data_IF_428104404057
#
_entry.id   IF_428104404057
#
_cell.length_a   1.000
_cell.length_b   1.000
_cell.length_c   1.000
_cell.angle_alpha   90.00
_cell.angle_beta   90.00
_cell.angle_gamma   90.00
#
_symmetry.space_group_name_H-M   'P 1'
#
loop_
_entity.id
_entity.type
_entity.pdbx_description
1 polymer ?
#
# COMPACT_ATOMS: atom_id res chain seq x y z
N UNK A 1 27.17 6.69 21.49
CA UNK A 1 28.56 6.37 22.16
C UNK A 1 28.99 4.70 21.65
N UNK A 2 29.77 4.53 20.58
CA UNK A 2 30.05 3.41 20.48
C UNK A 2 31.23 3.46 21.39
N UNK A 3 31.19 2.11 22.00
CA UNK A 3 32.08 1.12 22.85
C UNK A 3 33.24 1.02 22.11
N UNK A 4 34.54 1.71 23.05
CA UNK A 4 36.02 1.75 23.06
C UNK A 4 36.27 0.37 22.12
N UNK A 5 35.84 -0.55 22.98
CA UNK A 5 36.13 -2.27 22.17
C UNK A 5 35.92 -2.73 20.60
N UNK A 6 34.75 -1.79 20.10
CA UNK A 6 34.05 -1.97 18.67
C UNK A 6 35.22 -0.84 18.07
N UNK A 7 35.91 0.21 18.54
CA UNK A 7 36.42 0.94 17.47
C UNK A 7 37.94 0.27 17.27
N UNK A 8 38.22 -0.51 18.40
CA UNK A 8 39.74 -1.18 18.25
C UNK A 8 39.91 -1.93 17.64
N UNK A 9 38.40 -2.90 17.10
CA UNK A 9 38.18 -3.84 16.48
C UNK A 9 38.30 -3.72 14.89
N UNK A 10 37.56 -2.33 14.84
CA UNK A 10 37.88 -1.68 13.22
C UNK A 10 39.45 -1.31 12.77
N UNK A 11 40.09 -1.00 13.58
CA UNK A 11 41.65 -0.90 13.09
C UNK A 11 42.15 -1.81 12.86
N UNK A 12 41.91 -2.76 13.46
CA UNK A 12 42.36 -3.99 13.07
C UNK A 12 42.39 -4.70 11.78
N UNK A 13 41.30 -4.12 11.16
CA UNK A 13 40.56 -4.57 10.02
C UNK A 13 41.31 -4.14 8.44
N UNK A 14 42.69 -4.74 7.92
CA UNK A 14 42.70 -4.28 6.77
C UNK A 14 42.08 -3.34 5.94
N UNK A 15 41.81 -1.86 5.69
CA UNK A 15 40.89 -1.50 4.92
C UNK A 15 41.69 -1.44 3.60
N UNK A 16 41.05 -2.54 2.61
CA UNK A 16 41.46 -2.53 0.87
C UNK A 16 41.08 -1.18 0.21
N UNK A 17 42.04 -1.16 -0.82
CA UNK A 17 41.35 0.31 -1.46
C UNK A 17 39.89 0.25 -1.92
N UNK A 18 39.38 -1.26 -2.48
CA UNK A 18 37.73 -1.59 -2.73
C UNK A 18 37.08 -1.76 -1.67
N UNK A 19 37.92 -1.92 -0.33
CA UNK A 19 36.76 -1.23 0.53
C UNK A 19 35.93 0.08 1.30
N UNK A 20 37.67 0.74 0.91
CA UNK A 20 37.58 2.29 1.12
C UNK A 20 37.04 2.88 -0.26
N UNK A 21 36.56 2.54 -1.17
CA UNK A 21 35.62 3.15 -2.30
C UNK A 21 34.29 2.69 -1.71
N UNK A 22 33.73 1.49 -1.38
CA UNK A 22 32.27 1.82 -0.89
C UNK A 22 32.19 2.33 0.58
N UNK A 23 32.88 2.55 1.65
CA UNK A 23 33.05 3.30 2.33
C UNK A 23 32.73 5.20 2.33
N UNK A 24 33.66 5.41 1.25
CA UNK A 24 33.30 6.84 0.87
C UNK A 24 32.35 7.16 -0.14
N UNK A 25 31.83 5.97 -0.92
CA UNK A 25 30.69 5.94 -1.64
C UNK A 25 29.35 6.16 -0.38
N UNK A 26 28.92 5.41 0.35
CA UNK A 26 28.17 5.38 1.43
C UNK A 26 28.15 6.58 2.29
N UNK A 27 29.17 6.82 2.81
CA UNK A 27 29.31 8.25 3.65
C UNK A 27 28.49 9.38 3.26
N UNK A 28 29.27 9.30 1.34
CA UNK A 28 28.26 10.77 0.93
C UNK A 28 27.23 10.54 0.61
N UNK A 29 26.62 9.92 1.24
CA UNK A 29 25.05 9.87 0.94
C UNK A 29 24.06 9.38 1.96
N UNK A 30 22.62 10.30 2.36
CA UNK A 30 21.97 10.42 3.53
C UNK A 30 21.02 9.31 3.65
N UNK A 31 21.02 8.58 2.31
CA UNK A 31 20.28 7.26 2.54
C UNK A 31 20.91 5.98 2.04
N UNK A 32 20.80 4.81 2.95
CA UNK A 32 21.50 3.55 2.03
C UNK A 32 20.75 3.27 0.24
N UNK A 33 21.53 2.19 -0.16
CA UNK A 33 21.52 1.82 -1.64
C UNK A 33 21.86 0.49 -1.94
N UNK A 34 21.26 0.46 -2.45
CA UNK A 34 20.43 -1.23 -2.94
C UNK A 34 21.94 -2.16 -3.34
N UNK A 35 22.12 -3.26 -2.90
CA UNK A 35 23.66 -3.75 -3.20
C UNK A 35 23.56 -3.66 -4.91
N UNK A 36 22.69 -3.70 -5.62
CA UNK A 36 23.18 -3.71 -7.07
C UNK A 36 24.03 -2.34 -7.57
N UNK A 37 23.31 -1.30 -6.80
CA UNK A 37 23.53 0.37 -7.33
C UNK A 37 25.17 0.31 -7.13
N UNK A 38 25.49 0.37 -5.49
CA UNK A 38 26.73 0.32 -5.06
C UNK A 38 28.03 -0.39 -5.68
N UNK A 39 27.33 -2.07 -6.26
CA UNK A 39 28.40 -2.54 -7.47
C UNK A 39 28.54 -1.98 -8.81
N UNK A 40 27.38 -1.40 -8.98
CA UNK A 40 27.50 -0.81 -10.33
C UNK A 40 28.49 0.88 -10.23
N UNK A 41 27.92 1.41 -9.13
CA UNK A 41 29.00 2.80 -8.90
C UNK A 41 30.25 2.54 -8.27
N UNK A 42 30.90 1.74 -7.29
CA UNK A 42 32.08 1.19 -7.14
C UNK A 42 32.97 0.07 -8.17
N UNK A 43 32.02 -0.76 -8.56
CA UNK A 43 33.22 -1.60 -9.66
C UNK A 43 33.69 -2.67 -8.72
N UNK A 44 33.00 -3.17 -7.29
CA UNK A 44 33.19 -4.39 -6.45
C UNK A 44 32.73 -5.37 -6.69
N UNK A 45 33.12 -6.86 -6.26
CA UNK A 45 32.34 -7.60 -6.69
C UNK A 45 31.30 -7.98 -5.01
N UNK A 46 29.85 -8.40 -5.52
CA UNK A 46 29.22 -9.03 -4.58
C UNK A 46 29.77 -9.58 -3.53
N UNK A 47 30.85 -10.11 -3.52
CA UNK A 47 31.84 -11.31 -2.27
C UNK A 47 31.89 -9.75 -1.27
N UNK A 48 32.67 -8.70 -2.60
CA UNK A 48 33.37 -8.03 -1.13
C UNK A 48 32.44 -7.65 -0.08
N UNK A 49 31.24 -6.96 -1.05
CA UNK A 49 29.84 -6.55 0.01
C UNK A 49 29.85 -7.33 1.04
N UNK A 50 29.22 -8.69 0.74
CA UNK A 50 28.92 -9.76 2.38
C UNK A 50 30.28 -9.69 2.93
N UNK A 51 31.91 -10.03 2.49
CA UNK A 51 32.71 -10.09 3.21
C UNK A 51 32.41 -8.97 4.28
N UNK A 52 32.17 -7.39 3.93
CA UNK A 52 32.31 -5.86 4.90
C UNK A 52 31.05 -6.35 5.46
N UNK A 53 30.26 -6.92 4.89
CA UNK A 53 28.63 -7.04 5.99
C UNK A 53 28.99 -7.90 7.46
N UNK A 54 30.04 -9.31 6.74
CA UNK A 54 30.70 -9.94 7.99
C UNK A 54 31.63 -9.62 9.21
N UNK A 55 31.83 -8.55 8.74
CA UNK A 55 33.30 -7.78 9.14
C UNK A 55 32.72 -6.47 10.07
N UNK A 56 31.21 -6.22 9.74
CA UNK A 56 30.69 -5.04 10.62
C UNK A 56 30.71 -3.80 10.33
N UNK A 57 31.66 -3.80 9.14
CA UNK A 57 31.54 -2.43 8.07
C UNK A 57 30.95 -1.61 7.85
N UNK A 58 30.04 -2.75 7.25
CA UNK A 58 28.95 -1.82 6.67
C UNK A 58 27.28 -2.69 7.20
N UNK A 59 26.34 -2.61 7.19
CA UNK A 59 25.17 -2.72 7.79
C UNK A 59 24.21 -3.30 6.57
N UNK A 60 23.37 -4.33 6.30
CA UNK A 60 22.34 -4.80 5.65
C UNK A 60 21.29 -4.68 6.02
N UNK A 61 20.06 -3.78 5.42
CA UNK A 61 18.98 -3.39 6.11
C UNK A 61 18.04 -4.09 5.38
N UNK A 62 17.53 -5.11 5.16
CA UNK A 62 16.17 -5.55 4.40
C UNK A 62 14.96 -4.24 4.13
N UNK A 63 15.00 -3.87 3.10
CA UNK A 63 13.98 -2.66 2.96
C UNK A 63 13.26 -3.38 1.78
N UNK A 64 11.79 -3.37 2.51
CA UNK A 64 10.60 -3.88 1.64
C UNK A 64 9.94 -2.83 0.83
N UNK A 65 10.28 -2.84 -0.51
CA UNK A 65 9.50 -1.79 -0.99
C UNK A 65 8.09 -2.07 -0.95
N UNK A 66 7.49 -1.34 -0.31
CA UNK A 66 6.19 -0.98 -0.10
C UNK A 66 5.23 -0.53 -1.49
N UNK A 67 4.25 -0.87 -2.25
CA UNK A 67 3.42 -0.32 -3.15
C UNK A 67 2.91 1.35 -2.32
N UNK A 68 3.89 2.60 -2.38
CA UNK A 68 3.60 3.97 -2.25
C UNK A 68 2.15 4.32 -3.02
N UNK A 69 1.10 4.25 -2.61
CA UNK A 69 -0.16 4.90 -3.40
C UNK A 69 0.23 6.15 -3.00
N UNK A 70 0.08 6.96 -3.80
CA UNK A 70 -0.01 8.37 -4.46
C UNK A 70 -0.66 9.11 -3.35
N UNK A 71 0.03 9.57 -2.30
CA UNK A 71 -0.58 10.10 -0.92
C UNK A 71 -0.99 11.92 -1.82
N UNK A 72 -0.76 11.93 -2.77
CA UNK A 72 -1.90 13.26 -3.35
C UNK A 72 -2.78 12.56 -3.05
N UNK A 73 -3.70 11.66 -3.05
CA UNK A 73 -4.86 11.58 -3.16
C UNK A 73 -5.09 12.24 -1.83
N UNK A 74 -5.02 12.01 -0.69
CA UNK A 74 -5.27 12.60 0.88
C UNK A 74 -4.92 14.11 1.04
N UNK A 75 -4.18 14.92 -0.20
CA UNK A 75 -4.04 15.91 -0.10
C UNK A 75 -4.79 16.56 -1.57
N UNK A 76 -5.58 16.31 -1.75
CA UNK A 76 -6.13 16.72 -3.50
C UNK A 76 -8.00 16.40 -2.72
N UNK A 77 -8.17 15.30 -1.63
CA UNK A 77 -9.79 15.69 -1.39
C UNK A 77 -10.12 16.61 -0.67
N UNK A 78 -9.36 17.23 0.08
CA UNK A 78 -9.96 18.80 0.55
C UNK A 78 -10.63 19.50 -0.24
N UNK A 79 -10.24 19.49 -1.70
CA UNK A 79 -10.86 20.65 -2.41
C UNK A 79 -11.64 20.10 -3.55
N UNK A 80 -12.11 18.90 -3.57
CA UNK A 80 -13.32 18.51 -4.13
C UNK A 80 -14.41 18.40 -3.03
N UNK A 81 -15.30 20.01 -3.43
CA UNK A 81 -16.93 19.66 -2.83
C UNK A 81 -17.78 18.37 -3.32
N UNK A 82 -18.10 17.69 -1.89
CA UNK A 82 -19.05 16.55 -2.50
C UNK A 82 -19.98 16.90 -3.24
N UNK A 83 -19.65 16.72 -4.66
CA UNK A 83 -20.58 16.74 -5.69
C UNK A 83 -21.48 15.42 -6.02
N UNK A 84 -22.64 15.28 -5.43
CA UNK A 84 -23.30 13.85 -5.72
C UNK A 84 -24.23 14.63 -6.62
N UNK A 85 -24.05 15.20 -7.41
CA UNK A 85 -25.53 15.75 -8.72
C UNK A 85 -25.60 14.59 -9.66
N UNK A 86 -24.56 13.38 -9.67
CA UNK A 86 -24.96 11.97 -10.33
C UNK A 86 -25.67 11.14 -9.91
N UNK A 87 -25.71 11.01 -8.50
CA UNK A 87 -26.83 10.26 -7.73
C UNK A 87 -28.16 10.31 -7.37
N UNK A 88 -29.52 9.29 -7.56
CA UNK A 88 -30.74 10.07 -7.48
C UNK A 88 -30.72 10.02 -6.20
N UNK A 89 -32.07 10.41 -5.71
CA UNK A 89 -32.34 10.65 -4.37
C UNK A 89 -32.53 9.51 -2.60
N UNK A 90 -32.31 7.85 -3.64
CA UNK A 90 -31.91 6.99 -2.70
C UNK A 90 -30.71 6.73 -2.12
N UNK A 91 -29.66 6.69 -3.69
CA UNK A 91 -28.32 6.59 -2.93
C UNK A 91 -27.97 8.16 -2.14
N UNK A 92 -28.22 9.13 -2.40
CA UNK A 92 -27.98 9.94 -1.40
C UNK A 92 -28.16 9.89 -0.22
N UNK A 93 -29.23 9.18 0.08
CA UNK A 93 -29.64 8.70 1.61
C UNK A 93 -29.15 7.44 1.30
N UNK A 94 -28.76 6.79 1.11
CA UNK A 94 -28.40 5.47 1.62
C UNK A 94 -26.40 6.16 1.50
N UNK A 95 -25.35 6.69 0.86
CA UNK A 95 -24.68 7.27 0.85
C UNK A 95 -24.18 8.26 2.33
N UNK A 96 -25.27 9.28 2.51
CA UNK A 96 -25.17 9.32 4.01
C UNK A 96 -25.42 9.11 5.18
N UNK A 97 -26.04 7.70 4.96
CA UNK A 97 -26.27 7.01 5.99
C UNK A 97 -24.69 6.49 6.74
N UNK A 98 -24.12 6.10 5.30
CA UNK A 98 -23.11 4.96 5.67
C UNK A 98 -21.76 5.84 5.66
N UNK A 99 -21.92 7.25 5.23
CA UNK A 99 -20.71 8.38 5.29
C UNK A 99 -21.00 8.81 7.26
N UNK A 100 -22.35 8.88 7.49
CA UNK A 100 -22.44 9.15 8.92
C UNK A 100 -21.83 8.42 9.81
N UNK A 101 -22.15 6.80 9.44
CA UNK A 101 -21.29 5.77 10.04
C UNK A 101 -20.21 6.02 9.99
N UNK A 102 -19.22 5.83 8.94
CA UNK A 102 -17.94 5.86 8.83
C UNK A 102 -17.40 7.19 9.81
N UNK A 103 -17.60 8.14 9.63
CA UNK A 103 -16.95 9.98 9.58
C UNK A 103 -17.25 9.18 11.71
N UNK A 104 -18.37 9.35 12.16
CA UNK A 104 -18.44 8.74 13.54
C UNK A 104 -17.69 7.39 14.16
N UNK A 105 -16.89 7.16 13.52
CA UNK A 105 -16.33 5.82 13.75
C UNK A 105 -17.40 4.89 14.34
N UNK A 106 -18.24 4.62 14.42
CA UNK A 106 -19.13 3.45 14.54
C UNK A 106 -19.10 2.29 13.35
N UNK A 107 -19.13 1.20 14.34
CA UNK A 107 -19.55 -0.65 13.64
C UNK A 107 -20.75 -0.48 13.52
N UNK A 108 -21.07 -0.29 12.30
CA UNK A 108 -22.44 -0.61 11.63
C UNK A 108 -22.61 -1.48 10.52
N UNK A 109 -23.25 -1.91 10.54
CA UNK A 109 -23.45 -2.73 9.46
C UNK A 109 -24.67 -2.58 8.34
N UNK A 110 -24.57 -2.29 7.02
CA UNK A 110 -25.72 -2.42 6.20
C UNK A 110 -25.57 -3.23 4.73
N UNK A 111 -27.17 -3.11 4.85
CA UNK A 111 -27.86 -3.98 3.24
C UNK A 111 -28.11 -2.89 2.27
N UNK A 112 -27.04 -2.78 0.99
CA UNK A 112 -27.70 -2.21 -0.15
C UNK A 112 -27.88 -3.08 -1.10
N UNK A 113 -29.60 -3.09 -0.63
CA UNK A 113 -30.36 -3.67 -1.76
C UNK A 113 -30.96 -2.75 -3.10
N UNK A 114 -30.35 -3.18 -4.04
CA UNK A 114 -30.93 -2.50 -5.45
C UNK A 114 -30.94 -3.70 -6.62
N UNK A 115 -31.96 -3.76 -7.51
CA UNK A 115 -31.61 -3.99 -8.71
C UNK A 115 -30.20 -4.48 -9.83
N UNK A 116 -29.97 -4.93 -10.44
CA UNK A 116 -28.81 -4.76 -11.35
C UNK A 116 -28.97 -3.57 -11.98
N UNK A 117 -27.79 -2.58 -12.24
CA UNK A 117 -27.62 -1.80 -12.66
C UNK A 117 -27.87 -0.10 -11.95
N UNK A 118 -28.97 -0.68 -10.76
CA UNK A 118 -28.96 0.87 -10.13
C UNK A 118 -28.11 0.99 -9.54
N UNK A 119 -26.77 1.49 -9.95
CA UNK A 119 -25.83 2.52 -9.47
C UNK A 119 -25.44 2.28 -7.57
N UNK A 120 -25.64 0.74 -7.35
CA UNK A 120 -24.82 0.38 -6.06
C UNK A 120 -23.50 0.31 -6.34
N UNK A 121 -22.58 0.30 -7.30
CA UNK A 121 -21.42 0.58 -7.50
C UNK A 121 -21.13 1.91 -6.75
N UNK A 122 -21.89 2.88 -7.85
CA UNK A 122 -21.27 4.51 -7.62
C UNK A 122 -21.68 4.94 -5.84
N UNK A 123 -22.66 4.34 -5.63
CA UNK A 123 -22.99 4.77 -4.22
C UNK A 123 -21.77 3.91 -3.01
N UNK A 124 -21.17 3.03 -3.08
CA UNK A 124 -20.16 2.39 -2.54
C UNK A 124 -18.93 2.93 -2.90
N UNK A 125 -18.91 3.46 -4.30
CA UNK A 125 -17.45 4.12 -4.05
C UNK A 125 -17.56 5.58 -3.31
N UNK A 126 -18.55 6.48 -3.40
CA UNK A 126 -18.33 7.55 -2.34
C UNK A 126 -18.73 6.89 -0.94
N UNK A 127 -18.87 5.70 -0.27
CA UNK A 127 -18.07 5.60 0.74
C UNK A 127 -16.97 5.47 1.15
N UNK A 128 -16.45 4.67 0.14
CA UNK A 128 -15.08 4.43 0.13
C UNK A 128 -14.01 5.77 -0.12
N UNK A 129 -14.68 6.39 -0.84
CA UNK A 129 -14.20 8.20 -0.69
C UNK A 129 -14.25 8.91 0.58
N UNK A 130 -14.88 8.50 1.39
CA UNK A 130 -15.45 8.88 2.58
C UNK A 130 -14.46 8.25 3.74
N UNK A 131 -14.16 7.24 3.62
CA UNK A 131 -13.46 6.28 4.24
C UNK A 131 -11.73 6.98 3.97
N UNK A 132 -11.85 6.89 2.72
CA UNK A 132 -9.92 7.83 2.31
C UNK A 132 -9.76 8.75 3.04
N UNK A 133 -10.73 9.87 2.66
CA UNK A 133 -10.73 10.85 3.56
C UNK A 133 -10.61 10.93 4.81
N UNK A 134 -10.75 10.37 5.45
CA UNK A 134 -10.70 9.97 6.83
C UNK A 134 -8.85 9.27 7.31
N UNK A 135 -8.31 9.11 6.23
CA UNK A 135 -7.07 8.39 6.36
C UNK A 135 -7.38 6.87 7.14
N UNK A 136 -7.94 6.03 6.62
CA UNK A 136 -8.49 4.84 6.91
C UNK A 136 -8.55 3.84 5.53
N UNK A 137 -8.52 2.87 5.76
CA UNK A 137 -8.34 1.57 4.67
C UNK A 137 -9.47 1.34 4.43
N UNK A 138 -9.82 0.56 3.02
CA UNK A 138 -11.04 0.13 2.37
C UNK A 138 -10.80 -1.16 1.81
N UNK A 139 -11.27 -2.02 2.13
CA UNK A 139 -11.18 -3.31 1.31
C UNK A 139 -12.42 -4.16 0.60
N UNK A 140 -12.36 -3.86 -0.65
CA UNK A 140 -13.52 -4.55 -1.16
C UNK A 140 -13.24 -5.58 -1.88
N UNK A 141 -14.37 -7.09 -1.52
CA UNK A 141 -14.92 -8.38 -1.63
C UNK A 141 -15.42 -8.31 -2.85
N UNK A 142 -15.15 -9.05 -4.06
CA UNK A 142 -15.98 -8.85 -5.28
C UNK A 142 -16.04 -10.66 -5.89
N UNK A 143 -16.41 -10.95 -6.57
CA UNK A 143 -16.05 -12.64 -6.85
C UNK A 143 -15.31 -11.94 -7.88
N UNK A 144 -14.19 -13.25 -8.48
CA UNK A 144 -13.51 -13.00 -9.04
C UNK A 144 -13.61 -12.55 -10.69
N UNK A 145 -15.22 -12.53 -11.29
CA UNK A 145 -15.54 -12.46 -12.70
C UNK A 145 -16.05 -11.34 -12.44
N UNK A 146 -16.20 -10.76 -11.53
CA UNK A 146 -16.81 -9.34 -11.53
C UNK A 146 -15.75 -7.91 -11.16
N UNK A 147 -14.58 -8.45 -11.14
CA UNK A 147 -13.27 -7.95 -10.92
C UNK A 147 -13.00 -7.68 -12.71
N UNK A 148 -13.78 -6.98 -13.25
CA UNK A 148 -13.72 -7.09 -15.22
C UNK A 148 -12.21 -5.52 -15.09
N UNK A 149 -11.77 -5.38 -16.16
CA UNK A 149 -11.19 -4.53 -16.99
C UNK A 149 -12.46 -2.99 -16.41
N UNK A 150 -13.39 -3.25 -16.86
CA UNK A 150 -14.59 -1.98 -16.80
C UNK A 150 -14.78 -1.35 -15.83
N UNK A 151 -14.77 -2.40 -14.77
CA UNK A 151 -14.66 -2.04 -13.21
C UNK A 151 -13.91 -1.35 -12.89
N UNK A 152 -12.38 -1.76 -13.04
CA UNK A 152 -10.98 -1.33 -12.73
C UNK A 152 -11.15 0.34 -13.65
N UNK A 153 -11.35 0.26 -14.95
CA UNK A 153 -11.37 1.56 -15.66
C UNK A 153 -12.19 2.41 -14.80
N UNK A 154 -13.72 2.46 -14.28
CA UNK A 154 -14.80 3.22 -13.11
C UNK A 154 -13.75 3.52 -11.87
N UNK A 155 -13.22 2.31 -11.37
CA UNK A 155 -12.61 3.07 -10.27
C UNK A 155 -11.37 4.01 -9.95
N UNK A 156 -10.93 3.85 -11.17
CA UNK A 156 -9.31 4.76 -11.23
C UNK A 156 -9.97 6.09 -12.11
N UNK A 157 -11.31 5.93 -12.89
CA UNK A 157 -11.63 7.41 -13.54
C UNK A 157 -12.22 8.05 -12.19
N UNK A 158 -12.76 7.70 -11.49
CA UNK A 158 -13.53 8.20 -9.55
C UNK A 158 -12.23 8.46 -8.94
N UNK A 159 -11.32 7.81 -8.83
CA UNK A 159 -10.19 7.81 -7.37
C UNK A 159 -9.25 8.21 -7.85
N UNK A 160 -8.65 8.14 -9.21
CA UNK A 160 -7.68 8.51 -10.38
C UNK A 160 -6.23 7.87 -9.89
N UNK A 161 -6.27 6.49 -9.37
CA UNK A 161 -5.49 5.26 -8.49
C UNK A 161 -5.80 4.45 -8.89
N UNK A 162 -5.13 3.40 -9.11
CA UNK A 162 -5.64 1.66 -8.91
C UNK A 162 -5.66 1.12 -7.96
N UNK A 163 -6.65 0.21 -7.75
CA UNK A 163 -7.17 -0.52 -6.36
C UNK A 163 -5.82 -1.66 -6.70
N UNK A 164 -5.41 -1.76 -5.08
CA UNK A 164 -4.47 -2.95 -4.72
C UNK A 164 -5.65 -4.60 -4.88
N UNK A 165 -4.90 -5.04 -6.16
CA UNK A 165 -5.80 -6.24 -6.57
C UNK A 165 -5.17 -7.44 -6.03
N UNK A 166 -6.18 -8.11 -5.04
CA UNK A 166 -5.17 -9.49 -4.45
C UNK A 166 -6.35 -10.49 -5.07
N UNK A 167 -5.79 -11.60 -6.12
CA UNK A 167 -6.17 -12.95 -6.58
C UNK A 167 -5.36 -13.82 -6.61
N UNK A 168 -5.71 -15.24 -7.17
CA UNK A 168 -4.93 -16.20 -7.70
C UNK A 168 -3.66 -15.71 -8.27
N UNK A 169 -3.99 -14.85 -9.53
CA UNK A 169 -3.11 -14.60 -10.42
C UNK A 169 -1.55 -13.83 -10.49
N UNK A 170 -1.49 -13.26 -9.09
CA UNK A 170 -0.71 -12.46 -8.81
C UNK A 170 0.59 -13.19 -7.80
N UNK A 171 1.72 -12.73 -8.22
CA UNK A 171 2.86 -13.41 -7.85
C UNK A 171 3.23 -13.21 -6.32
N UNK A 172 4.00 -13.86 -5.80
CA UNK A 172 4.19 -13.91 -4.86
C UNK A 172 4.72 -12.73 -4.07
N UNK A 173 6.07 -12.49 -4.80
CA UNK A 173 6.41 -10.93 -4.93
C UNK A 173 5.05 -9.59 -4.53
N UNK A 174 4.28 -9.71 -5.72
CA UNK A 174 3.35 -8.75 -5.63
C UNK A 174 2.56 -8.76 -4.14
N UNK A 175 2.25 -10.37 -3.94
CA UNK A 175 0.82 -10.15 -2.57
C UNK A 175 2.19 -10.08 -1.88
N UNK A 176 3.13 -10.19 -1.50
CA UNK A 176 4.10 -9.69 -0.20
C UNK A 176 4.22 -8.41 -0.27
N UNK A 177 4.06 -7.92 -1.27
CA UNK A 177 4.32 -5.91 -1.23
C UNK A 177 2.75 -5.20 -1.25
N UNK A 178 1.48 -6.13 -1.66
CA UNK A 178 0.34 -5.98 -1.03
C UNK A 178 -0.02 -5.63 0.73
N UNK A 179 0.57 -7.26 1.05
CA UNK A 179 0.64 -7.21 2.76
C UNK A 179 1.22 -6.67 3.93
N UNK A 180 2.32 -6.18 3.26
CA UNK A 180 3.52 -4.98 3.64
C UNK A 180 2.47 -3.57 3.39
N UNK A 181 1.92 -2.94 2.38
CA UNK A 181 1.54 -1.79 2.11
C UNK A 181 -0.15 -1.62 3.12
N UNK A 182 -0.55 -3.08 3.47
CA UNK A 182 -1.83 -2.88 4.25
C UNK A 182 -1.42 -2.56 5.69
N UNK A 183 -0.78 -3.60 6.10
CA UNK A 183 0.25 -4.02 6.72
C UNK A 183 0.23 -2.29 7.84
N UNK A 184 1.16 -1.53 6.96
CA UNK A 184 1.87 0.30 6.88
C UNK A 184 0.87 1.09 6.70
N UNK A 185 -0.57 1.03 6.69
CA UNK A 185 -1.28 1.84 6.22
C UNK A 185 -1.44 2.20 4.67
N UNK A 186 -0.20 2.30 3.77
CA UNK A 186 0.07 2.55 3.13
C UNK A 186 -0.93 1.97 1.79
N UNK A 187 -1.65 0.92 1.47
CA UNK A 187 -2.94 0.73 0.94
C UNK A 187 -4.23 1.20 1.11
N UNK A 188 -4.41 2.30 -0.15
CA UNK A 188 -5.75 2.51 0.12
C UNK A 188 -7.33 2.16 0.22
N UNK A 189 -6.78 1.29 -0.76
CA UNK A 189 -8.11 0.30 -1.49
C UNK A 189 -7.40 -1.12 -1.85
N UNK A 190 -7.94 -2.41 -1.29
CA UNK A 190 -7.51 -3.42 -1.61
C UNK A 190 -8.91 -4.39 -1.99
N UNK A 191 -8.78 -4.52 -3.09
CA UNK A 191 -9.93 -5.52 -3.99
C UNK A 191 -9.57 -6.56 -3.78
N UNK A 192 -10.37 -7.63 -3.82
CA UNK A 192 -10.00 -9.06 -4.77
C UNK A 192 -10.95 -10.02 -3.60
N UNK A 193 -11.19 -11.17 -4.08
CA UNK A 193 -11.83 -12.65 -3.29
C UNK A 193 -12.02 -12.80 -2.08
N UNK A 194 -12.56 -13.18 -1.42
CA UNK A 194 -12.87 -13.86 -0.15
C UNK A 194 -11.15 -14.32 0.67
N UNK A 195 -10.15 -14.56 -0.34
CA UNK A 195 -9.03 -14.78 0.33
C UNK A 195 -8.72 -13.26 0.71
N UNK A 196 -8.81 -12.36 0.41
CA UNK A 196 -8.51 -11.00 0.76
C UNK A 196 -8.36 -10.59 2.16
N UNK A 197 -9.42 -10.75 2.76
CA UNK A 197 -9.79 -11.16 4.43
C UNK A 197 -8.55 -11.16 5.52
N UNK A 198 -8.01 -12.04 4.63
CA UNK A 198 -6.70 -12.08 5.56
C UNK A 198 -5.60 -11.69 5.30
N UNK A 199 -5.94 -10.57 4.87
CA UNK A 199 -4.66 -9.44 4.56
C UNK A 199 -4.66 -8.77 5.92
N UNK A 200 -3.92 -8.75 7.04
CA UNK A 200 -3.66 -7.73 8.10
C UNK A 200 -3.59 -5.92 7.20
N UNK A 201 -4.94 -5.47 7.24
CA UNK A 201 -4.94 -3.79 7.24
C UNK A 201 -5.01 -3.21 8.40
N UNK A 202 -3.82 -2.52 8.58
CA UNK A 202 -3.56 -1.63 9.84
C UNK A 202 -4.64 -0.75 10.26
N UNK A 203 -5.34 -0.28 9.01
CA UNK A 203 -6.59 1.14 9.51
C UNK A 203 -7.80 0.95 8.79
N UNK A 204 -8.13 -0.33 8.80
CA UNK A 204 -9.50 -0.93 7.93
C UNK A 204 -10.94 -0.05 8.54
N UNK A 205 -11.38 1.16 7.63
CA UNK A 205 -12.86 2.00 7.81
C UNK A 205 -13.55 1.18 7.24
N UNK A 206 -13.73 0.44 6.30
CA UNK A 206 -14.93 -0.05 5.35
C UNK A 206 -13.97 -1.04 4.89
N UNK A 207 -15.62 -2.45 4.87
CA UNK A 207 -15.37 -3.76 4.28
C UNK A 207 -17.13 -3.55 3.03
N UNK A 208 -16.83 -3.90 1.61
CA UNK A 208 -17.29 -3.88 1.27
C UNK A 208 -17.85 -5.60 0.72
N UNK A 209 -18.84 -5.62 0.70
CA UNK A 209 -19.26 -7.49 -0.11
C UNK A 209 -20.00 -6.84 -0.89
N UNK A 210 -19.55 -7.23 -2.64
CA UNK A 210 -20.25 -6.81 -3.46
C UNK A 210 -20.92 -8.04 -4.35
N UNK A 211 -21.91 -8.22 -4.80
CA UNK A 211 -22.08 -9.84 -5.31
C UNK A 211 -22.62 -11.08 -4.38
N UNK A 212 -22.76 -10.81 -3.14
CA UNK A 212 -22.86 -11.61 -2.19
C UNK A 212 -23.92 -13.16 -2.37
N UNK A 213 -24.91 -13.07 -3.31
CA UNK A 213 -25.66 -13.93 -3.90
C UNK A 213 -24.77 -14.84 -4.84
N UNK A 214 -23.85 -14.66 -5.55
CA UNK A 214 -23.09 -15.58 -6.05
C UNK A 214 -22.12 -16.14 -5.41
N UNK A 215 -22.25 -17.77 -5.08
CA UNK A 215 -21.81 -18.38 -4.30
C UNK A 215 -21.57 -19.51 -5.33
#
# INVERSE_FOLDING_TARGET
LHNEKEIKKIEEIKITNKRKLVLDFLLNLDKGKSQNDIIKQTGVSKAILKDMVQKNLIQEKKVYQTLNLDTRFLKNSKENKKNYDFLNLEQKFAVDIINNSIINTKSDCFLLDGVPGSGKTETYFEAVRTCLDQGKQALILLPEIVLTPDWEKRFLKKFSFAPLVWNSKITKKEKKKIWLSALKGSAGVIVGARSALMIPILNLGLIIVDEEHEQ
#
